data_IF_081245430054
#
_entry.id   IF_081245430054
#
_cell.length_a   1.000
_cell.length_b   1.000
_cell.length_c   1.000
_cell.angle_alpha   90.00
_cell.angle_beta   90.00
_cell.angle_gamma   90.00
#
_symmetry.space_group_name_H-M   'P 1'
#
loop_
_entity.id
_entity.type
_entity.pdbx_description
1 polymer ?
#
# COMPACT_ATOMS: atom_id res chain seq x y z
N UNK A 1 -47.72 -134.04 -57.42
CA UNK A 1 -46.60 -133.17 -57.74
C UNK A 1 -47.09 -132.02 -56.35
N UNK A 2 -46.56 -131.97 -56.07
CA UNK A 2 -46.61 -130.71 -54.59
C UNK A 2 -47.63 -129.35 -53.96
N UNK A 3 -48.28 -130.21 -52.60
CA UNK A 3 -49.24 -129.88 -51.63
C UNK A 3 -49.30 -128.24 -51.71
N UNK A 4 -50.30 -127.57 -52.15
CA UNK A 4 -50.55 -126.61 -50.83
C UNK A 4 -50.57 -126.33 -49.60
N UNK A 5 -50.34 -125.64 -48.80
CA UNK A 5 -50.45 -125.08 -47.83
C UNK A 5 -49.57 -123.90 -47.52
N UNK A 6 -49.65 -123.04 -46.31
CA UNK A 6 -51.01 -122.66 -46.20
C UNK A 6 -50.60 -121.13 -46.75
N UNK A 7 -51.58 -120.25 -46.67
CA UNK A 7 -51.61 -118.67 -47.27
C UNK A 7 -51.79 -117.69 -46.23
N UNK A 8 -51.88 -118.05 -45.15
CA UNK A 8 -52.37 -117.49 -43.88
C UNK A 8 -51.20 -117.52 -43.11
N UNK A 9 -49.69 -118.31 -43.11
CA UNK A 9 -48.92 -118.06 -42.12
C UNK A 9 -47.88 -116.30 -42.97
N UNK A 10 -48.31 -115.73 -43.71
CA UNK A 10 -47.74 -114.69 -44.41
C UNK A 10 -48.61 -113.62 -43.59
N UNK A 11 -49.79 -113.71 -43.60
CA UNK A 11 -50.96 -112.64 -43.05
C UNK A 11 -50.56 -112.36 -41.13
N UNK A 12 -50.23 -113.98 -40.82
CA UNK A 12 -49.68 -113.24 -39.31
C UNK A 12 -48.44 -112.74 -39.34
N UNK A 13 -47.59 -113.47 -39.83
CA UNK A 13 -46.54 -112.52 -39.51
C UNK A 13 -46.18 -111.00 -40.25
N UNK A 14 -46.81 -110.81 -41.19
CA UNK A 14 -47.13 -109.14 -41.42
C UNK A 14 -47.67 -108.53 -40.99
N UNK A 15 -48.63 -109.06 -39.91
CA UNK A 15 -49.53 -108.35 -38.79
C UNK A 15 -48.31 -108.05 -37.64
N UNK A 16 -48.00 -109.22 -37.39
CA UNK A 16 -46.78 -109.11 -36.20
C UNK A 16 -45.60 -107.97 -36.45
N UNK A 17 -45.23 -107.84 -37.58
CA UNK A 17 -44.26 -107.03 -38.24
C UNK A 17 -44.56 -105.04 -38.06
N UNK A 18 -45.95 -105.12 -38.60
CA UNK A 18 -46.89 -104.18 -38.35
C UNK A 18 -46.89 -103.38 -36.84
N UNK A 19 -46.93 -104.56 -36.04
CA UNK A 19 -47.12 -104.45 -34.54
C UNK A 19 -45.94 -103.44 -33.84
N UNK A 20 -45.45 -104.55 -34.19
CA UNK A 20 -43.60 -104.27 -34.08
C UNK A 20 -43.12 -102.58 -34.44
N UNK A 21 -43.38 -102.89 -35.67
CA UNK A 21 -43.12 -101.16 -36.24
C UNK A 21 -43.96 -100.25 -35.74
N UNK A 22 -45.64 -100.37 -35.91
CA UNK A 22 -46.41 -99.29 -34.76
C UNK A 22 -45.69 -99.52 -33.51
N UNK A 23 -44.77 -100.31 -32.68
CA UNK A 23 -44.56 -99.96 -31.61
C UNK A 23 -43.51 -99.24 -31.83
N UNK A 24 -42.51 -99.64 -32.40
CA UNK A 24 -41.24 -98.68 -32.00
C UNK A 24 -41.66 -97.34 -32.96
N UNK A 25 -42.51 -97.23 -33.62
CA UNK A 25 -42.98 -95.52 -33.87
C UNK A 25 -43.42 -94.94 -33.11
N UNK A 26 -44.34 -95.55 -32.31
CA UNK A 26 -44.76 -95.08 -30.83
C UNK A 26 -44.18 -94.52 -29.61
N UNK A 27 -43.08 -95.85 -29.77
CA UNK A 27 -41.81 -95.00 -28.85
C UNK A 27 -40.91 -93.69 -28.99
N UNK A 28 -40.94 -93.94 -30.65
CA UNK A 28 -39.75 -92.69 -31.25
C UNK A 28 -40.62 -91.20 -30.91
N UNK A 29 -42.17 -91.27 -31.00
CA UNK A 29 -42.82 -90.38 -30.70
C UNK A 29 -42.49 -89.74 -29.75
N UNK A 30 -43.19 -90.55 -28.77
CA UNK A 30 -43.07 -90.41 -27.42
C UNK A 30 -41.52 -89.94 -27.10
N UNK A 31 -40.55 -90.44 -27.39
CA UNK A 31 -38.98 -90.00 -26.94
C UNK A 31 -38.52 -88.18 -27.60
N UNK A 32 -39.43 -87.84 -28.92
CA UNK A 32 -39.13 -86.71 -29.26
C UNK A 32 -40.24 -85.79 -28.68
N UNK A 33 -41.42 -86.48 -28.07
CA UNK A 33 -42.24 -85.51 -27.36
C UNK A 33 -41.05 -85.10 -25.74
N UNK A 34 -40.49 -85.84 -25.48
CA UNK A 34 -40.19 -86.35 -24.10
C UNK A 34 -38.57 -85.54 -24.21
N UNK A 35 -37.92 -85.46 -25.31
CA UNK A 35 -36.85 -84.65 -25.73
C UNK A 35 -37.30 -82.86 -26.19
N UNK A 36 -38.47 -82.90 -26.71
CA UNK A 36 -38.96 -81.40 -26.96
C UNK A 36 -39.31 -80.63 -26.00
N UNK A 37 -39.80 -81.49 -24.90
CA UNK A 37 -39.90 -81.11 -23.67
C UNK A 37 -39.48 -80.26 -22.67
N UNK A 38 -37.67 -81.49 -22.73
CA UNK A 38 -37.01 -81.24 -21.96
C UNK A 38 -36.15 -80.04 -22.28
N UNK A 39 -35.64 -79.69 -23.77
CA UNK A 39 -35.03 -78.82 -24.40
C UNK A 39 -36.00 -77.58 -24.06
N UNK A 40 -37.73 -77.89 -24.04
CA UNK A 40 -38.07 -76.65 -23.87
C UNK A 40 -38.10 -75.89 -22.48
N UNK A 41 -37.87 -77.10 -21.35
CA UNK A 41 -37.82 -76.14 -19.85
C UNK A 41 -36.72 -75.87 -19.51
N UNK A 42 -35.42 -76.69 -20.08
CA UNK A 42 -33.73 -75.80 -20.57
C UNK A 42 -34.23 -74.55 -20.65
N UNK A 43 -34.65 -74.31 -21.84
CA UNK A 43 -35.16 -73.31 -22.80
C UNK A 43 -35.75 -72.27 -21.91
N UNK A 44 -36.86 -72.46 -21.23
CA UNK A 44 -37.71 -71.52 -19.87
C UNK A 44 -36.84 -71.07 -19.41
N UNK A 45 -36.54 -72.13 -18.50
CA UNK A 45 -35.05 -71.60 -17.24
C UNK A 45 -34.24 -70.50 -17.55
N UNK A 46 -33.17 -70.78 -18.88
CA UNK A 46 -32.43 -69.60 -19.41
C UNK A 46 -33.04 -68.32 -19.79
N UNK A 47 -34.39 -68.34 -20.79
CA UNK A 47 -34.90 -67.55 -21.19
C UNK A 47 -35.35 -66.57 -19.24
N UNK A 48 -35.63 -67.00 -18.44
CA UNK A 48 -36.54 -66.34 -17.55
C UNK A 48 -35.05 -66.17 -17.16
N UNK A 49 -34.01 -66.07 -16.48
CA UNK A 49 -32.53 -66.30 -16.18
C UNK A 49 -32.24 -64.60 -16.77
N UNK A 50 -32.31 -64.97 -18.22
CA UNK A 50 -31.79 -63.98 -19.09
C UNK A 50 -32.49 -62.54 -18.44
N UNK A 51 -33.86 -63.00 -18.42
CA UNK A 51 -34.98 -61.75 -18.82
C UNK A 51 -34.71 -60.81 -17.28
N UNK A 52 -34.47 -61.97 -15.86
CA UNK A 52 -33.94 -61.15 -14.78
C UNK A 52 -32.75 -60.70 -14.70
N UNK A 53 -31.90 -60.66 -15.57
CA UNK A 53 -30.48 -59.65 -15.40
C UNK A 53 -30.66 -59.08 -16.35
N UNK A 54 -31.43 -58.80 -17.40
CA UNK A 54 -31.92 -57.70 -18.24
C UNK A 54 -32.60 -56.65 -17.53
N UNK A 55 -33.72 -57.32 -16.55
CA UNK A 55 -34.74 -56.10 -15.76
C UNK A 55 -33.75 -55.46 -14.41
N UNK A 56 -32.97 -56.55 -14.31
CA UNK A 56 -31.75 -55.91 -13.07
C UNK A 56 -30.63 -54.95 -13.78
N UNK A 57 -30.21 -54.99 -15.18
CA UNK A 57 -29.36 -53.93 -15.84
C UNK A 57 -30.15 -52.69 -15.78
N UNK A 58 -31.27 -52.51 -16.58
CA UNK A 58 -32.11 -51.72 -16.69
C UNK A 58 -32.23 -50.71 -15.64
N UNK A 59 -32.84 -51.27 -14.20
CA UNK A 59 -32.59 -50.56 -13.30
C UNK A 59 -32.08 -49.81 -12.60
N UNK A 60 -30.14 -50.63 -12.94
CA UNK A 60 -28.94 -50.00 -12.75
C UNK A 60 -29.26 -48.55 -13.76
N UNK A 61 -29.22 -48.47 -15.01
CA UNK A 61 -29.23 -47.79 -16.00
C UNK A 61 -29.56 -46.74 -15.88
N UNK A 62 -31.19 -46.52 -15.27
CA UNK A 62 -31.99 -45.43 -14.68
C UNK A 62 -31.61 -44.82 -13.60
N UNK A 63 -30.94 -45.90 -12.55
CA UNK A 63 -30.64 -44.63 -11.69
C UNK A 63 -29.02 -44.38 -11.84
N UNK A 64 -28.47 -44.98 -12.72
CA UNK A 64 -26.95 -43.98 -12.83
C UNK A 64 -27.57 -43.07 -13.83
N UNK A 65 -28.61 -43.05 -14.60
CA UNK A 65 -29.35 -41.95 -15.91
C UNK A 65 -29.86 -40.30 -14.14
N UNK A 66 -30.33 -41.61 -13.13
CA UNK A 66 -30.89 -40.21 -12.57
C UNK A 66 -29.70 -39.60 -11.88
N UNK A 67 -28.80 -40.44 -11.22
CA UNK A 67 -27.28 -39.58 -10.86
C UNK A 67 -27.10 -39.29 -11.52
N UNK A 68 -26.34 -38.92 -12.79
CA UNK A 68 -25.77 -37.99 -13.98
C UNK A 68 -26.73 -36.62 -14.22
N UNK A 69 -28.39 -36.95 -13.66
CA UNK A 69 -29.04 -35.73 -13.95
C UNK A 69 -28.84 -34.79 -12.99
N UNK A 70 -28.47 -35.59 -11.40
CA UNK A 70 -28.56 -34.51 -10.18
C UNK A 70 -27.27 -33.79 -10.51
N UNK A 71 -26.13 -34.74 -10.89
CA UNK A 71 -24.94 -34.32 -10.56
C UNK A 71 -24.87 -32.89 -12.15
N UNK A 72 -25.85 -33.10 -12.83
CA UNK A 72 -25.49 -31.92 -13.86
C UNK A 72 -26.24 -31.10 -13.49
N UNK A 73 -27.24 -31.06 -12.30
CA UNK A 73 -27.81 -29.91 -11.68
C UNK A 73 -26.53 -29.34 -10.75
N UNK A 74 -26.27 -29.80 -9.97
CA UNK A 74 -24.97 -29.69 -8.81
C UNK A 74 -24.16 -28.73 -9.81
N UNK A 75 -23.52 -29.33 -11.32
CA UNK A 75 -22.28 -28.49 -11.79
C UNK A 75 -22.89 -27.46 -12.59
N UNK A 76 -24.35 -27.28 -12.55
CA UNK A 76 -24.81 -25.93 -13.19
C UNK A 76 -24.70 -25.10 -12.07
N UNK A 77 -24.87 -25.00 -10.94
CA UNK A 77 -25.30 -24.29 -9.95
C UNK A 77 -23.82 -23.97 -9.48
N UNK A 78 -22.71 -25.10 -9.20
CA UNK A 78 -21.52 -24.73 -8.85
C UNK A 78 -21.00 -23.59 -9.83
N UNK A 79 -20.72 -23.58 -11.27
CA UNK A 79 -20.80 -22.71 -11.79
C UNK A 79 -21.17 -21.64 -11.85
N UNK A 80 -22.32 -21.32 -11.49
CA UNK A 80 -23.14 -20.14 -11.50
C UNK A 80 -22.78 -19.51 -10.12
N UNK A 81 -22.28 -19.76 -9.16
CA UNK A 81 -22.00 -19.59 -8.10
C UNK A 81 -20.40 -19.21 -8.49
N UNK A 82 -19.30 -20.09 -8.93
CA UNK A 82 -18.34 -19.76 -9.52
C UNK A 82 -18.34 -18.16 -9.89
N UNK A 83 -18.93 -17.95 -11.00
CA UNK A 83 -18.99 -16.77 -12.28
C UNK A 83 -19.34 -15.95 -11.19
N UNK A 84 -20.18 -15.67 -9.69
CA UNK A 84 -21.05 -14.73 -9.19
C UNK A 84 -19.56 -14.63 -8.31
N UNK A 85 -18.79 -15.55 -7.39
CA UNK A 85 -17.55 -15.15 -7.18
C UNK A 85 -16.24 -14.36 -7.60
N UNK A 86 -16.21 -14.73 -8.91
CA UNK A 86 -15.73 -13.57 -10.05
C UNK A 86 -15.81 -12.34 -9.73
N UNK A 87 -17.03 -12.57 -10.49
CA UNK A 87 -18.00 -10.93 -10.41
C UNK A 87 -17.36 -10.39 -9.50
N UNK A 88 -17.92 -10.71 -8.42
CA UNK A 88 -17.86 -10.31 -6.85
C UNK A 88 -16.16 -9.71 -6.60
N UNK A 89 -15.41 -10.71 -6.98
CA UNK A 89 -14.16 -10.71 -6.02
C UNK A 89 -13.66 -8.99 -7.73
N UNK A 90 -13.76 -9.45 -8.92
CA UNK A 90 -13.29 -8.23 -9.96
C UNK A 90 -13.68 -7.29 -8.87
N UNK A 91 -15.08 -6.79 -9.00
CA UNK A 91 -15.59 -5.82 -8.02
C UNK A 91 -15.03 -5.07 -6.73
N UNK A 92 -14.96 -6.26 -5.99
CA UNK A 92 -13.69 -5.91 -4.61
C UNK A 92 -12.34 -5.22 -4.99
N UNK A 93 -11.92 -5.78 -6.10
CA UNK A 93 -10.62 -5.31 -6.81
C UNK A 93 -10.22 -4.20 -7.70
N UNK A 94 -11.41 -3.77 -8.40
CA UNK A 94 -12.16 -2.62 -8.49
C UNK A 94 -11.85 -1.62 -8.01
N UNK A 95 -12.40 -1.76 -7.06
CA UNK A 95 -12.84 -0.53 -5.75
C UNK A 95 -11.92 -0.57 -4.97
N UNK A 96 -10.73 -1.32 -4.58
CA UNK A 96 -9.84 -1.64 -3.99
C UNK A 96 -8.40 -0.60 -5.25
N UNK A 97 -9.04 -1.06 -6.13
CA UNK A 97 -7.61 -0.50 -6.72
C UNK A 97 -8.18 1.42 -6.92
N UNK A 98 -9.29 1.85 -7.53
CA UNK A 98 -9.77 3.21 -7.37
C UNK A 98 -9.02 3.52 -6.09
N UNK A 99 -9.28 3.49 -4.48
CA UNK A 99 -8.80 3.68 -4.12
C UNK A 99 -7.36 4.20 -3.44
N UNK A 100 -6.77 3.39 -4.22
CA UNK A 100 -5.35 2.97 -4.11
C UNK A 100 -5.16 4.08 -5.07
N UNK A 101 -5.61 4.24 -6.13
CA UNK A 101 -4.84 5.48 -7.27
C UNK A 101 -5.41 6.66 -6.62
N UNK A 102 -7.40 6.97 -5.49
CA UNK A 102 -6.77 8.05 -4.93
C UNK A 102 -6.09 8.90 -3.84
N UNK A 103 -5.86 7.97 -3.25
CA UNK A 103 -4.86 7.72 -1.80
C UNK A 103 -3.45 8.21 -2.60
N UNK A 104 -2.81 7.02 -3.28
CA UNK A 104 -1.19 7.69 -3.91
C UNK A 104 -1.87 9.55 -5.03
N UNK A 105 -3.26 9.45 -5.18
CA UNK A 105 -3.03 10.85 -5.78
C UNK A 105 -3.07 11.98 -4.69
N UNK A 106 -3.50 11.65 -3.48
CA UNK A 106 -3.39 12.26 -2.48
C UNK A 106 -2.06 12.32 -1.66
N UNK A 107 -1.06 11.20 -2.08
CA UNK A 107 0.02 11.38 -1.42
C UNK A 107 1.29 12.05 -1.51
N UNK A 108 0.81 11.94 -3.75
CA UNK A 108 2.13 13.07 -4.28
C UNK A 108 1.38 14.65 -4.26
N UNK A 109 0.39 14.85 -3.79
CA UNK A 109 -0.23 16.10 -3.56
C UNK A 109 0.48 16.79 -2.21
N UNK A 110 0.37 15.65 -1.14
CA UNK A 110 0.93 16.18 0.15
C UNK A 110 2.91 16.19 -0.35
N UNK A 111 3.42 15.59 -1.14
CA UNK A 111 4.53 15.22 -1.44
C UNK A 111 4.84 16.94 -2.15
N UNK A 112 4.03 17.25 -2.80
CA UNK A 112 4.26 18.92 -3.61
C UNK A 112 4.33 19.47 -2.63
N UNK A 113 3.26 19.31 -2.35
CA UNK A 113 3.07 21.07 -1.13
C UNK A 113 4.24 21.04 0.34
N UNK A 114 4.68 19.86 0.45
CA UNK A 114 5.93 19.66 1.65
C UNK A 114 7.36 19.85 0.74
N UNK A 115 7.19 20.11 -0.61
CA UNK A 115 8.80 20.56 -1.42
C UNK A 115 8.29 21.75 -1.56
N UNK A 116 7.10 22.53 -1.71
CA UNK A 116 6.89 23.79 -1.89
C UNK A 116 7.45 24.52 -0.55
N UNK A 117 6.75 24.15 0.87
CA UNK A 117 7.32 24.69 2.19
C UNK A 117 8.89 24.36 2.56
N UNK A 118 9.46 23.85 2.38
CA UNK A 118 11.22 23.47 2.53
C UNK A 118 11.77 24.32 1.42
N UNK A 119 11.22 24.52 0.29
CA UNK A 119 11.92 25.80 -0.51
C UNK A 119 11.36 27.39 0.30
N UNK A 120 9.88 27.24 0.49
CA UNK A 120 10.10 28.70 1.60
C UNK A 120 10.87 28.78 2.75
N UNK A 121 10.65 27.84 3.42
CA UNK A 121 12.43 27.62 4.38
C UNK A 121 13.41 28.14 4.27
N UNK A 122 13.85 27.42 2.64
CA UNK A 122 15.40 27.55 2.56
C UNK A 122 15.75 29.28 1.72
N UNK A 123 14.64 29.73 1.40
CA UNK A 123 14.41 31.29 1.07
C UNK A 123 14.64 32.30 2.39
N UNK A 124 13.73 31.73 3.14
CA UNK A 124 13.44 32.60 4.71
C UNK A 124 14.69 32.64 5.86
N UNK A 125 15.48 31.49 5.49
CA UNK A 125 16.75 31.26 5.94
C UNK A 125 17.81 31.97 5.37
N UNK A 126 17.79 32.25 4.00
CA UNK A 126 18.81 33.01 3.13
C UNK A 126 18.14 34.30 3.29
N UNK A 127 17.59 34.86 3.47
CA UNK A 127 16.80 36.08 3.92
C UNK A 127 17.11 36.97 5.32
N UNK A 128 17.32 35.30 6.10
CA UNK A 128 17.85 35.56 7.76
C UNK A 128 19.08 36.12 7.77
N UNK A 129 20.27 35.22 6.77
CA UNK A 129 21.23 35.28 6.68
C UNK A 129 21.53 36.91 6.54
N UNK A 130 21.60 37.01 5.23
CA UNK A 130 21.36 38.51 4.69
C UNK A 130 21.09 39.44 5.22
N UNK A 131 20.12 39.20 6.65
CA UNK A 131 19.47 40.29 7.27
C UNK A 131 20.38 40.44 8.11
N UNK A 132 21.48 39.31 9.07
CA UNK A 132 22.10 39.21 10.01
C UNK A 132 23.63 39.47 9.52
N UNK A 133 23.68 39.67 8.44
CA UNK A 133 25.31 39.87 8.13
C UNK A 133 24.79 41.88 7.84
N UNK A 134 23.99 42.18 7.32
CA UNK A 134 23.85 43.50 7.44
C UNK A 134 23.36 43.92 8.46
N UNK A 135 22.48 43.43 9.60
CA UNK A 135 22.74 43.84 11.23
C UNK A 135 24.39 43.91 11.67
N UNK A 136 25.43 42.74 11.39
CA UNK A 136 26.43 42.70 12.37
C UNK A 136 27.71 44.26 11.43
N UNK A 137 27.60 44.60 9.95
CA UNK A 137 28.04 45.34 9.34
C UNK A 137 27.40 46.64 10.17
N UNK A 138 26.04 46.68 10.34
CA UNK A 138 25.68 48.06 10.83
C UNK A 138 25.94 48.46 12.25
N UNK A 139 25.81 47.22 12.85
CA UNK A 139 26.60 47.35 14.52
C UNK A 139 28.38 47.51 14.14
N UNK A 140 28.89 46.78 13.58
CA UNK A 140 30.68 47.10 13.49
C UNK A 140 30.48 48.96 13.01
N UNK A 141 29.45 49.27 12.11
CA UNK A 141 30.08 50.86 11.73
C UNK A 141 29.43 51.54 12.93
N UNK A 142 28.48 51.26 13.66
CA UNK A 142 27.73 52.22 14.78
C UNK A 142 28.72 51.56 16.06
N UNK A 143 29.43 51.15 16.13
CA UNK A 143 30.84 51.00 17.10
C UNK A 143 31.95 51.75 16.46
N UNK A 144 32.38 51.44 15.40
CA UNK A 144 33.30 52.74 15.05
C UNK A 144 32.92 54.06 14.86
N UNK A 145 31.50 54.49 14.31
CA UNK A 145 31.18 55.94 15.31
C UNK A 145 31.07 56.25 16.23
N UNK A 146 30.29 55.43 17.21
CA UNK A 146 30.37 55.92 18.64
C UNK A 146 32.09 55.80 19.05
N UNK A 147 33.10 54.86 18.82
CA UNK A 147 34.21 55.26 19.48
C UNK A 147 34.73 56.42 18.74
N UNK A 148 34.55 56.68 17.31
CA UNK A 148 35.55 58.18 17.15
C UNK A 148 34.54 59.06 17.75
N UNK A 149 33.41 59.30 17.74
CA UNK A 149 32.50 60.10 18.54
C UNK A 149 32.65 60.40 19.82
N UNK A 150 33.32 59.04 20.74
CA UNK A 150 33.20 59.59 21.96
C UNK A 150 35.18 59.96 22.07
N UNK A 151 36.10 59.57 21.67
CA UNK A 151 37.32 60.20 20.97
C UNK A 151 36.94 61.50 20.90
N UNK A 152 36.60 61.71 20.14
CA UNK A 152 35.97 63.36 19.78
C UNK A 152 35.51 64.25 20.73
N UNK A 153 34.96 63.68 21.61
CA UNK A 153 34.32 64.11 22.83
C UNK A 153 34.96 64.32 24.23
N UNK A 154 36.02 63.60 24.14
CA UNK A 154 37.02 62.95 25.50
C UNK A 154 38.25 64.37 24.71
N UNK A 155 38.24 64.67 23.91
CA UNK A 155 39.17 65.51 23.74
C UNK A 155 38.77 67.15 23.18
N UNK A 156 37.60 66.98 23.25
CA UNK A 156 36.84 68.67 23.21
C UNK A 156 36.45 68.90 24.98
N UNK A 157 36.05 67.57 25.72
CA UNK A 157 36.14 68.11 27.22
C UNK A 157 37.48 68.44 27.58
N UNK A 158 38.17 67.80 27.25
CA UNK A 158 40.18 68.32 27.86
C UNK A 158 40.78 69.47 27.74
N UNK A 159 40.03 69.87 25.97
CA UNK A 159 40.26 71.24 25.56
C UNK A 159 39.47 72.33 26.22
N UNK A 160 37.91 71.75 26.81
CA UNK A 160 37.59 72.98 27.79
C UNK A 160 37.95 73.10 29.19
N UNK A 161 38.20 71.73 29.62
CA UNK A 161 38.89 71.95 30.88
C UNK A 161 40.24 72.91 31.07
N UNK A 162 41.26 72.54 29.92
CA UNK A 162 42.57 73.05 29.75
C UNK A 162 42.07 74.85 29.73
N UNK A 163 41.20 75.33 28.38
CA UNK A 163 40.54 76.80 28.28
C UNK A 163 40.05 77.14 29.67
N UNK A 164 39.58 76.44 30.45
CA UNK A 164 38.78 76.97 31.97
C UNK A 164 39.75 77.24 33.33
N UNK A 165 40.89 77.20 32.71
CA UNK A 165 41.96 76.85 33.96
C UNK A 165 43.15 78.06 33.38
N UNK A 166 42.73 78.52 31.86
CA UNK A 166 43.68 79.73 31.22
C UNK A 166 43.12 80.95 31.38
N UNK A 167 42.59 81.90 32.69
CA UNK A 167 41.99 82.89 32.35
C UNK A 167 42.77 83.84 31.50
N UNK A 168 42.15 84.50 30.38
CA UNK A 168 42.60 85.10 29.75
C UNK A 168 42.00 85.85 28.16
N UNK A 169 41.78 85.05 27.17
CA UNK A 169 41.72 85.46 25.69
C UNK A 169 40.24 85.06 24.91
N UNK A 170 39.68 84.02 25.57
CA UNK A 170 39.34 82.30 24.80
C UNK A 170 38.02 82.27 24.94
N UNK A 171 36.87 83.77 25.19
CA UNK A 171 35.32 83.66 25.77
C UNK A 171 34.54 82.44 24.56
N UNK A 172 34.94 83.47 23.56
CA UNK A 172 34.24 82.74 21.89
C UNK A 172 35.07 81.56 21.91
N UNK A 173 35.89 81.06 21.81
CA UNK A 173 36.14 79.51 21.44
C UNK A 173 35.62 78.46 22.38
N UNK A 174 35.74 79.08 23.34
CA UNK A 174 34.43 78.22 24.59
C UNK A 174 33.61 77.95 24.66
N UNK A 175 32.82 79.19 24.20
CA UNK A 175 31.64 78.84 23.88
C UNK A 175 30.87 78.39 22.76
N UNK A 176 32.11 78.12 21.54
CA UNK A 176 32.08 77.20 20.08
C UNK A 176 32.55 75.91 20.64
N UNK A 177 33.29 75.52 21.81
CA UNK A 177 33.39 74.06 21.56
C UNK A 177 32.43 74.07 22.84
N UNK A 178 32.05 74.82 23.69
CA UNK A 178 30.30 74.25 24.67
C UNK A 178 29.03 73.45 23.44
N UNK A 179 28.95 74.72 22.06
CA UNK A 179 28.18 74.22 21.31
C UNK A 179 28.17 73.21 20.36
N UNK A 180 29.97 72.61 20.40
CA UNK A 180 29.51 71.64 19.54
C UNK A 180 29.82 70.53 20.41
N UNK A 181 30.18 70.14 21.95
CA UNK A 181 30.10 69.41 22.41
C UNK A 181 28.93 68.66 22.58
N UNK A 182 27.52 70.02 22.89
CA UNK A 182 26.64 69.94 23.28
C UNK A 182 25.96 68.66 21.54
N UNK A 183 26.18 69.23 20.49
CA UNK A 183 26.07 68.79 19.41
C UNK A 183 26.25 67.18 19.08
N UNK A 184 27.47 66.81 19.49
CA UNK A 184 27.44 65.62 19.67
C UNK A 184 27.07 64.80 20.51
N UNK A 185 27.16 65.65 21.92
CA UNK A 185 26.22 64.52 22.68
C UNK A 185 24.75 64.60 22.36
N UNK A 186 24.39 65.19 21.53
CA UNK A 186 23.30 64.57 20.89
C UNK A 186 22.77 63.55 20.11
N UNK A 187 24.16 63.64 18.85
CA UNK A 187 24.43 63.24 17.81
C UNK A 187 24.33 61.48 18.30
N UNK A 188 25.39 61.33 19.56
CA UNK A 188 25.41 60.11 20.06
C UNK A 188 24.41 59.46 20.69
N UNK A 189 23.65 59.98 20.86
CA UNK A 189 22.36 59.73 21.91
C UNK A 189 21.03 58.77 20.92
N UNK A 190 21.13 59.52 19.51
CA UNK A 190 20.57 59.57 18.23
C UNK A 190 20.74 58.19 17.72
N UNK A 191 21.74 57.93 17.41
CA UNK A 191 22.69 56.67 17.26
C UNK A 191 22.54 55.31 18.24
N UNK A 192 22.54 56.23 19.65
CA UNK A 192 21.83 54.74 20.47
C UNK A 192 20.70 53.99 20.51
N UNK A 193 20.00 55.18 20.25
CA UNK A 193 18.08 54.82 19.70
C UNK A 193 18.30 53.82 18.50
N UNK A 194 19.06 54.25 17.23
CA UNK A 194 18.93 53.82 16.29
C UNK A 194 19.20 52.19 16.28
N UNK A 195 20.38 51.77 17.26
CA UNK A 195 20.49 51.23 17.40
C UNK A 195 19.97 49.85 18.63
N UNK A 196 19.19 50.66 20.00
CA UNK A 196 17.98 49.45 20.08
C UNK A 196 16.74 49.42 19.35
N UNK A 197 16.54 50.21 18.83
CA UNK A 197 15.54 49.99 17.49
C UNK A 197 15.80 48.81 16.50
N UNK A 198 16.95 48.61 15.82
CA UNK A 198 17.58 47.73 14.74
C UNK A 198 17.22 46.39 15.91
N UNK A 199 17.67 46.15 17.08
CA UNK A 199 18.02 44.81 17.84
C UNK A 199 16.33 44.30 18.31
N UNK A 200 15.77 45.60 17.95
CA UNK A 200 14.30 44.81 18.41
C UNK A 200 13.97 44.18 17.39
N UNK A 201 13.47 44.89 16.18
CA UNK A 201 13.33 44.14 14.85
C UNK A 201 13.88 42.91 14.59
N UNK A 202 15.37 43.01 15.00
CA UNK A 202 15.79 41.60 14.95
C UNK A 202 15.19 40.39 15.68
N UNK A 203 15.10 40.49 17.44
CA UNK A 203 14.51 39.46 18.02
C UNK A 203 12.65 39.08 17.52
N UNK A 204 12.53 40.40 16.80
CA UNK A 204 10.88 39.83 16.50
C UNK A 204 11.19 38.83 15.30
N UNK A 205 12.04 39.13 14.56
CA UNK A 205 12.08 38.06 12.90
C UNK A 205 12.60 36.79 13.72
N UNK A 206 13.40 36.63 14.53
CA UNK A 206 13.96 35.42 15.11
C UNK A 206 12.84 34.84 15.82
N UNK A 207 11.62 35.61 16.53
CA UNK A 207 10.67 34.79 17.31
C UNK A 207 9.58 34.52 16.03
N UNK A 208 9.54 34.87 15.12
CA UNK A 208 8.80 34.56 14.01
C UNK A 208 8.77 33.48 13.21
N UNK A 209 10.47 32.81 12.82
CA UNK A 209 11.02 31.89 12.50
C UNK A 209 11.06 30.81 13.52
N UNK A 210 11.66 30.87 14.79
CA UNK A 210 10.90 29.90 15.53
C UNK A 210 9.64 29.12 15.25
N UNK A 211 8.69 29.95 15.49
CA UNK A 211 7.45 29.67 15.37
C UNK A 211 6.97 29.10 14.11
N UNK A 212 7.65 29.55 13.05
CA UNK A 212 7.27 28.68 11.97
C UNK A 212 8.26 27.20 11.94
N UNK A 213 9.35 26.78 12.49
CA UNK A 213 10.03 25.75 12.33
C UNK A 213 8.95 24.85 13.45
N UNK A 214 8.31 24.91 14.39
CA UNK A 214 7.55 24.55 15.31
C UNK A 214 6.77 24.07 14.39
N UNK A 215 5.68 24.89 13.98
CA UNK A 215 4.52 24.64 13.24
C UNK A 215 4.79 23.59 11.75
N UNK A 216 6.09 23.86 11.41
CA UNK A 216 6.55 22.79 10.70
C UNK A 216 7.05 20.86 10.96
N UNK A 217 7.58 21.24 12.32
CA UNK A 217 8.04 19.93 12.67
C UNK A 217 6.68 19.23 13.16
N UNK A 218 5.85 19.96 14.13
CA UNK A 218 3.96 19.24 14.19
C UNK A 218 3.28 18.90 12.63
N UNK A 219 3.44 19.15 11.95
CA UNK A 219 3.13 19.05 10.52
C UNK A 219 3.59 18.20 10.11
N UNK A 220 5.17 17.66 9.84
CA UNK A 220 5.77 16.86 9.68
C UNK A 220 5.17 14.97 10.57
N UNK A 221 5.33 15.49 11.98
CA UNK A 221 5.21 14.28 12.80
C UNK A 221 3.93 13.77 12.87
N UNK A 222 2.29 14.69 12.34
CA UNK A 222 1.22 14.39 11.56
C UNK A 222 0.97 13.64 10.43
N UNK A 223 1.77 13.90 9.68
CA UNK A 223 2.34 13.21 8.29
C UNK A 223 2.69 11.74 8.41
N UNK A 224 3.81 11.60 9.24
CA UNK A 224 4.41 10.14 9.05
C UNK A 224 3.40 9.64 10.23
N UNK A 225 2.75 9.89 10.99
CA UNK A 225 1.63 9.21 11.76
C UNK A 225 0.31 9.24 10.95
N UNK A 226 0.04 9.53 9.82
CA UNK A 226 -0.57 9.21 8.58
C UNK A 226 -0.25 7.75 7.62
N UNK A 227 0.74 8.03 7.38
CA UNK A 227 1.40 6.92 6.64
C UNK A 227 2.05 5.95 7.41
N UNK A 228 1.91 5.57 8.74
CA UNK A 228 2.01 4.52 9.59
C UNK A 228 4.13 4.14 9.50
N UNK A 229 4.66 5.76 8.83
CA UNK A 229 6.32 4.83 9.01
C UNK A 229 6.63 5.41 10.25
N UNK A 230 7.32 4.68 10.85
CA UNK A 230 7.93 5.35 12.31
C UNK A 230 8.88 7.13 12.00
N UNK A 231 8.80 7.65 12.47
CA UNK A 231 9.66 9.24 12.05
C UNK A 231 10.12 8.79 13.08
N UNK A 232 11.62 8.10 12.56
CA UNK A 232 12.73 8.38 13.18
C UNK A 232 13.50 9.75 12.91
N UNK A 233 12.95 11.05 13.86
CA UNK A 233 13.74 12.29 14.37
C UNK A 233 14.68 12.05 14.66
N UNK A 234 15.31 11.64 13.98
CA UNK A 234 17.09 11.96 14.45
C UNK A 234 17.44 13.20 15.16
N UNK A 235 17.75 13.68 16.62
CA UNK A 235 18.32 14.46 17.04
C UNK A 235 19.43 15.07 16.77
N UNK A 236 19.60 15.90 15.91
CA UNK A 236 20.68 16.64 15.25
C UNK A 236 20.75 17.40 16.40
N UNK A 237 21.38 17.03 17.37
CA UNK A 237 21.93 17.91 18.91
C UNK A 237 22.75 19.35 18.50
N UNK A 238 22.70 20.49 18.78
CA UNK A 238 23.43 21.33 19.14
C UNK A 238 25.01 20.54 19.36
N UNK A 239 25.68 20.93 18.53
CA UNK A 239 27.29 20.54 18.64
C UNK A 239 27.71 22.13 19.08
N UNK A 240 28.20 22.33 20.39
CA UNK A 240 28.52 24.03 20.54
C UNK A 240 30.01 24.34 19.65
N UNK A 241 30.44 25.24 19.73
CA UNK A 241 31.40 25.99 18.53
C UNK A 241 32.63 26.05 19.84
N UNK A 242 33.47 24.61 20.16
CA UNK A 242 34.72 24.64 20.69
C UNK A 242 35.72 26.06 19.76
N UNK A 243 35.59 26.67 20.78
CA UNK A 243 36.80 28.07 21.11
C UNK A 243 38.24 27.63 21.19
N UNK A 244 39.23 28.40 20.78
CA UNK A 244 40.52 28.12 21.21
C UNK A 244 41.24 27.45 20.81
N UNK A 245 42.49 27.57 19.85
CA UNK A 245 43.97 28.11 19.97
C UNK A 245 44.85 28.74 19.13
N UNK A 246 45.39 30.08 19.51
CA UNK A 246 46.43 30.26 18.40
C UNK A 246 47.30 29.73 18.75
N UNK A 247 48.30 29.69 17.29
CA UNK A 247 49.69 29.72 17.37
C UNK A 247 50.34 31.05 17.43
N UNK A 248 51.04 30.40 18.83
CA UNK A 248 52.01 31.57 18.88
C UNK A 248 53.59 31.39 18.28
N UNK A 249 54.08 32.44 17.36
CA UNK A 249 55.22 32.44 16.80
C UNK A 249 56.16 32.50 18.05
N UNK A 250 57.53 31.26 18.07
CA UNK A 250 58.55 31.98 18.80
C UNK A 250 59.63 31.37 18.01
N UNK A 251 60.53 32.84 17.85
CA UNK A 251 61.78 32.78 17.56
C UNK A 251 62.27 32.42 16.07
#
# INVERSE_FOLDING_TARGET
MLLRKPKRENELESNKALFVLGGLFSLAVAGLVFYIYISHQECAESSTSIEGQLAEKVLLLDRANEQVDELAKVVADLRERTLALEKENIEKDHKIFKQEVEAQEECNSYQRKLGLKDSAIKSKEAELKEMSKTVEEAEKKLAKTVEESGKKLAAMEEKLKAADAGKGSCKSEVASAKSELEECKKSNEELKKSAAEANSKKKKAVAEIVKLKEEYKKRLAAAGQALGVPTVVDDVEDAPPKGGKKPAAKA
#
